data_IF_254151862249
#
_entry.id   IF_254151862249
#
_cell.length_a   1.000
_cell.length_b   1.000
_cell.length_c   1.000
_cell.angle_alpha   90.00
_cell.angle_beta   90.00
_cell.angle_gamma   90.00
#
_symmetry.space_group_name_H-M   'P 1'
#
loop_
_entity.id
_entity.type
_entity.pdbx_description
1 polymer ?
#
# COMPACT_ATOMS: atom_id res chain seq x y z
N UNK A 1 9.60 17.31 17.81
CA UNK A 1 8.75 16.76 17.51
C UNK A 1 9.08 15.57 16.88
N UNK A 2 8.61 14.83 17.05
CA UNK A 2 8.66 13.26 16.19
C UNK A 2 8.23 13.59 15.08
N UNK A 3 8.63 13.69 13.81
CA UNK A 3 8.32 14.29 12.80
C UNK A 3 7.82 12.45 12.05
N UNK A 4 6.44 12.60 11.64
CA UNK A 4 6.29 11.02 11.50
C UNK A 4 6.69 11.06 10.30
N UNK A 5 6.83 9.43 9.88
CA UNK A 5 7.64 8.94 8.81
C UNK A 5 6.40 8.77 7.61
N UNK A 6 5.17 9.32 8.09
CA UNK A 6 4.04 8.71 7.34
C UNK A 6 3.96 10.23 6.13
N UNK A 7 3.84 10.15 4.92
CA UNK A 7 3.98 11.19 3.95
C UNK A 7 1.76 11.87 3.76
N UNK A 8 1.06 10.63 4.65
CA UNK A 8 -0.39 11.61 5.08
C UNK A 8 -0.66 12.28 6.13
N UNK A 9 0.59 12.73 6.96
CA UNK A 9 0.89 13.53 8.46
C UNK A 9 2.41 14.72 7.65
N UNK A 10 2.81 14.41 6.63
CA UNK A 10 3.47 15.59 6.30
C UNK A 10 2.88 16.52 5.27
N UNK A 11 3.72 17.38 5.60
CA UNK A 11 3.31 18.75 4.80
C UNK A 11 3.93 18.77 3.44
N UNK A 12 4.03 19.14 2.47
CA UNK A 12 4.40 19.57 0.72
C UNK A 12 5.95 19.98 1.46
N UNK A 13 6.25 20.97 1.69
CA UNK A 13 8.07 21.19 1.95
C UNK A 13 8.61 20.21 2.86
N UNK A 14 7.81 19.19 3.92
CA UNK A 14 8.50 18.14 4.73
C UNK A 14 8.94 16.91 3.84
N UNK A 15 7.67 17.33 2.58
CA UNK A 15 8.45 16.23 1.61
C UNK A 15 9.14 16.42 0.74
N UNK A 16 9.19 17.95 0.42
CA UNK A 16 10.23 18.08 -0.73
C UNK A 16 11.69 17.95 -0.28
N UNK A 17 11.72 17.96 1.38
CA UNK A 17 13.08 18.12 1.98
C UNK A 17 13.48 16.23 1.92
N UNK A 18 12.49 15.68 1.63
CA UNK A 18 12.64 14.11 2.12
C UNK A 18 12.64 13.52 0.53
N UNK A 19 13.29 13.78 -0.58
CA UNK A 19 13.07 13.46 -2.22
C UNK A 19 14.16 13.14 -2.02
N UNK A 20 15.00 12.51 -1.37
CA UNK A 20 16.48 11.79 -1.44
C UNK A 20 16.12 10.69 -0.01
N UNK A 21 15.43 10.45 0.37
CA UNK A 21 15.20 9.46 1.14
C UNK A 21 14.14 8.37 0.40
N UNK A 22 14.22 7.10 0.61
CA UNK A 22 13.63 5.72 0.33
C UNK A 22 12.14 6.18 0.57
N UNK A 23 10.70 5.78 -0.83
CA UNK A 23 9.55 5.82 -0.47
C UNK A 23 9.36 4.41 -0.37
N UNK A 24 8.47 4.04 0.59
CA UNK A 24 7.88 2.93 0.79
C UNK A 24 6.56 2.98 0.37
N UNK A 25 5.91 2.10 -0.68
CA UNK A 25 4.39 2.47 -0.93
C UNK A 25 3.53 0.83 -0.27
N UNK A 26 3.00 1.11 0.37
CA UNK A 26 2.34 -0.14 1.13
C UNK A 26 1.06 -0.40 0.78
N UNK A 27 0.42 -1.86 -0.01
CA UNK A 27 -0.62 -1.85 -0.90
C UNK A 27 -0.98 -3.48 -0.20
N UNK A 28 -2.43 -3.36 0.63
CA UNK A 28 -3.12 -4.37 0.94
C UNK A 28 -4.41 -4.74 0.17
N UNK A 29 -5.36 -5.41 1.01
CA UNK A 29 -6.93 -5.39 -0.03
C UNK A 29 -8.27 -5.11 1.73
N UNK A 30 -8.90 -5.20 1.40
CA UNK A 30 -9.80 -5.10 2.22
C UNK A 30 -10.95 -6.34 2.16
N UNK A 31 -10.76 -7.82 2.57
CA UNK A 31 -11.43 -8.67 2.63
C UNK A 31 -11.69 -9.33 3.81
N UNK A 32 -12.73 -10.36 3.72
CA UNK A 32 -12.95 -11.56 4.69
C UNK A 32 -11.74 -12.14 5.38
N UNK A 33 -11.37 -12.26 6.65
CA UNK A 33 -10.71 -12.97 7.14
C UNK A 33 -10.90 -13.83 7.90
N UNK A 34 -11.86 -14.54 7.51
CA UNK A 34 -12.83 -15.82 8.78
C UNK A 34 -13.43 -14.39 9.88
N UNK A 35 -13.91 -15.11 11.14
CA UNK A 35 -14.88 -14.21 12.16
C UNK A 35 -13.45 -13.54 13.40
N UNK A 36 -12.59 -14.03 12.82
CA UNK A 36 -11.35 -13.52 14.22
C UNK A 36 -10.53 -12.31 13.78
N UNK A 37 -10.34 -12.26 12.29
CA UNK A 37 -9.42 -11.01 11.73
C UNK A 37 -10.24 -10.07 11.16
N UNK A 38 -10.27 -8.61 11.44
CA UNK A 38 -10.67 -7.20 11.24
C UNK A 38 -10.80 -7.50 9.36
N UNK A 39 -11.38 -6.85 8.20
CA UNK A 39 -11.27 -7.09 6.67
C UNK A 39 -10.11 -6.26 6.67
N UNK A 40 -9.36 -4.97 7.06
CA UNK A 40 -8.47 -4.60 6.84
C UNK A 40 -6.89 -5.02 7.10
N UNK A 41 -6.55 -6.55 7.44
CA UNK A 41 -5.90 -6.75 8.23
C UNK A 41 -4.41 -7.13 6.93
N UNK A 42 -4.24 -7.34 6.05
CA UNK A 42 -4.09 -7.09 4.94
C UNK A 42 -2.92 -5.66 5.36
N UNK A 43 -3.79 -4.51 4.92
CA UNK A 43 -3.44 -3.16 4.87
C UNK A 43 -2.64 -2.71 6.15
N UNK A 44 -3.06 -3.30 7.60
CA UNK A 44 -2.59 -3.15 8.75
C UNK A 44 -1.65 -3.31 8.64
N UNK A 45 -0.66 -5.02 8.33
CA UNK A 45 0.43 -5.47 7.93
C UNK A 45 1.59 -4.83 7.63
N UNK A 46 0.67 -4.73 5.78
CA UNK A 46 1.58 -3.46 4.71
C UNK A 46 1.99 -2.29 5.08
N UNK A 47 0.80 -1.73 5.58
CA UNK A 47 1.48 -0.41 7.04
C UNK A 47 2.53 0.07 7.89
N UNK A 48 2.13 -1.31 8.74
CA UNK A 48 2.71 -1.43 9.82
C UNK A 48 4.60 -1.60 9.41
N UNK A 49 4.48 -3.03 8.13
CA UNK A 49 5.89 -3.54 8.34
C UNK A 49 6.82 -2.17 7.59
N UNK A 50 5.91 -1.75 6.76
CA UNK A 50 6.67 -0.25 5.63
C UNK A 50 6.75 0.57 6.68
N UNK A 51 6.27 1.09 7.79
CA UNK A 51 6.43 1.89 9.06
C UNK A 51 7.58 1.47 9.59
N UNK A 52 7.94 -0.04 10.63
CA UNK A 52 9.18 -0.21 10.56
C UNK A 52 10.27 -0.47 9.68
N UNK A 53 10.33 -0.69 8.61
CA UNK A 53 11.22 -0.36 7.34
C UNK A 53 11.78 0.87 7.21
N UNK A 54 10.93 1.77 7.26
CA UNK A 54 11.10 3.21 6.88
C UNK A 54 12.11 3.79 7.80
N UNK A 55 11.59 3.19 9.25
CA UNK A 55 12.78 3.42 10.48
C UNK A 55 14.26 3.54 10.56
N UNK A 56 14.01 1.85 9.84
CA UNK A 56 15.49 1.56 9.86
C UNK A 56 16.37 1.98 8.67
N UNK A 57 15.72 2.49 7.69
CA UNK A 57 16.33 2.73 6.08
C UNK A 57 16.13 4.15 6.50
N UNK A 58 15.89 4.73 6.96
CA UNK A 58 15.52 6.47 6.76
C UNK A 58 14.66 6.68 5.88
N UNK A 59 13.63 6.00 5.86
CA UNK A 59 12.41 6.52 4.76
C UNK A 59 11.30 7.21 5.33
N UNK A 60 10.18 7.31 4.40
CA UNK A 60 8.97 7.81 3.96
C UNK A 60 7.76 6.49 3.99
N UNK A 61 6.88 6.82 4.64
CA UNK A 61 5.67 5.61 4.19
C UNK A 61 4.66 6.58 3.25
N UNK A 62 4.42 6.04 2.25
CA UNK A 62 3.29 6.63 1.06
C UNK A 62 2.20 6.15 2.24
N UNK A 63 0.56 6.95 1.57
CA UNK A 63 -0.47 6.34 2.10
C UNK A 63 -0.70 4.92 1.49
N UNK A 64 -1.19 4.15 2.34
CA UNK A 64 -1.70 2.62 2.75
C UNK A 64 -2.71 2.70 1.17
N UNK A 65 -2.70 1.95 0.08
CA UNK A 65 -3.76 1.27 -0.49
C UNK A 65 -4.44 0.22 -0.12
N UNK A 66 -5.20 0.27 0.87
CA UNK A 66 -6.43 -0.90 0.91
C UNK A 66 -7.23 -1.44 0.09
N UNK A 67 -7.61 -1.20 -1.31
CA UNK A 67 -7.86 -1.98 -2.56
C UNK A 67 -7.30 -2.72 -2.85
N UNK A 68 -7.50 -4.04 -2.82
CA UNK A 68 -6.68 -4.65 -3.87
C UNK A 68 -6.93 -5.63 -4.96
N UNK A 69 -6.68 -6.40 -5.44
CA UNK A 69 -7.62 -7.69 -6.45
C UNK A 69 -8.15 -8.42 -6.39
N UNK A 70 -9.02 -9.07 -6.46
CA UNK A 70 -9.95 -9.91 -6.12
C UNK A 70 -9.75 -11.05 -5.40
N UNK A 71 -10.19 -11.56 -4.08
CA UNK A 71 -9.49 -12.16 -3.14
C UNK A 71 -10.37 -13.68 -3.55
N UNK A 72 -9.31 -14.74 -4.05
CA UNK A 72 -9.36 -16.13 -4.49
C UNK A 72 -10.80 -16.18 -5.81
N UNK A 73 -10.50 -15.09 -6.44
CA UNK A 73 -11.65 -14.94 -7.48
C UNK A 73 -12.24 -16.75 -8.11
N UNK A 74 -11.48 -17.32 -7.83
CA UNK A 74 -11.70 -18.65 -8.92
C UNK A 74 -12.32 -19.56 -7.79
N UNK A 75 -11.90 -19.51 -5.92
CA UNK A 75 -12.59 -20.93 -5.45
C UNK A 75 -13.81 -20.20 -4.52
N UNK A 76 -14.25 -18.84 -5.05
CA UNK A 76 -15.35 -18.54 -4.37
C UNK A 76 -14.89 -18.03 -2.92
N UNK A 77 -14.40 -16.85 -2.81
CA UNK A 77 -13.11 -16.82 -1.37
C UNK A 77 -14.15 -15.24 -1.03
N UNK A 78 -13.27 -14.13 -0.90
CA UNK A 78 -13.58 -12.86 -0.53
C UNK A 78 -15.13 -12.35 -0.95
N UNK A 79 -15.20 -12.64 -2.32
CA UNK A 79 -16.27 -11.56 -3.00
C UNK A 79 -17.83 -12.06 -2.20
N UNK A 80 -17.61 -13.23 -1.64
CA UNK A 80 -19.28 -13.95 -1.16
C UNK A 80 -19.62 -13.30 0.12
N UNK A 81 -18.26 -12.64 1.02
CA UNK A 81 -18.32 -11.82 2.16
C UNK A 81 -18.71 -10.60 1.99
N UNK A 82 -19.88 -9.95 3.44
CA UNK A 82 -20.27 -9.04 3.54
C UNK A 82 -18.88 -7.46 3.69
N UNK A 83 -18.29 -6.89 3.17
CA UNK A 83 -17.31 -5.65 3.55
C UNK A 83 -15.93 -6.44 2.63
N UNK A 84 -16.17 -7.36 2.11
CA UNK A 84 -15.27 -7.52 1.09
C UNK A 84 -15.12 -6.59 0.15
N UNK A 85 -13.88 -6.01 -0.42
CA UNK A 85 -14.29 -4.50 -1.52
C UNK A 85 -13.11 -4.89 -2.32
N UNK A 86 -13.78 -5.83 -3.54
CA UNK A 86 -12.21 -6.01 -4.73
C UNK A 86 -12.64 -4.95 -6.13
N UNK A 87 -11.04 -4.98 -6.04
CA UNK A 87 -10.57 -4.24 -7.19
C UNK A 87 -10.46 -5.09 -8.62
N UNK A 88 -10.74 -4.42 -10.00
CA UNK A 88 -10.73 -5.08 -10.90
C UNK A 88 -9.10 -5.50 -11.39
N UNK A 89 -8.13 -6.27 -11.90
CA UNK A 89 -7.40 -5.89 -12.24
C UNK A 89 -6.09 -4.79 -12.78
N UNK A 90 -7.08 -4.18 -13.91
CA UNK A 90 -6.92 -3.59 -14.76
C UNK A 90 -7.03 -1.73 -13.93
N UNK A 91 -8.05 -1.43 -12.78
CA UNK A 91 -7.89 -0.76 -11.72
C UNK A 91 -6.72 -0.76 -10.81
N UNK A 92 -6.03 -2.10 -10.44
CA UNK A 92 -4.87 -1.67 -9.67
C UNK A 92 -3.39 -2.06 -10.24
N UNK A 93 -3.47 -2.09 -11.63
CA UNK A 93 -2.30 -1.63 -12.45
C UNK A 93 -2.12 -0.14 -12.46
N UNK A 94 -3.41 0.62 -12.92
CA UNK A 94 -3.64 1.96 -13.11
C UNK A 94 -3.22 2.40 -12.15
N UNK A 95 -4.21 2.39 -10.40
CA UNK A 95 -3.77 2.75 -9.10
C UNK A 95 -2.54 2.61 -9.29
N UNK A 96 -1.90 1.55 -9.52
CA UNK A 96 0.31 1.31 -9.00
C UNK A 96 0.64 2.61 -9.94
N UNK A 97 0.43 2.44 -11.38
CA UNK A 97 0.62 3.34 -12.46
C UNK A 97 1.05 4.81 -12.15
N UNK A 98 -0.01 4.76 -11.86
CA UNK A 98 -0.67 6.70 -11.56
C UNK A 98 0.38 7.29 -9.57
N UNK A 99 0.04 5.94 -8.80
CA UNK A 99 0.56 6.33 -7.85
C UNK A 99 2.33 6.50 -8.02
N UNK A 100 3.18 5.14 -8.38
CA UNK A 100 4.43 5.48 -8.82
C UNK A 100 4.97 5.93 -9.87
N UNK A 101 4.06 6.85 -10.56
CA UNK A 101 4.12 7.88 -11.74
C UNK A 101 4.56 9.32 -10.79
N UNK A 102 3.56 9.53 -10.41
CA UNK A 102 3.49 10.73 -9.78
C UNK A 102 4.83 10.89 -8.36
N UNK A 103 5.28 9.75 -8.34
CA UNK A 103 6.18 9.79 -6.74
C UNK A 103 7.94 10.05 -7.85
N UNK A 104 7.70 9.50 -9.24
CA UNK A 104 9.07 9.58 -9.94
C UNK A 104 8.76 10.80 -10.52
N UNK A 105 7.67 11.54 -10.61
CA UNK A 105 8.05 12.88 -11.26
C UNK A 105 8.37 14.15 -9.87
N UNK A 106 7.50 13.58 -9.09
CA UNK A 106 8.24 14.39 -7.67
C UNK A 106 10.19 14.45 -7.72
N UNK A 107 10.22 13.10 -7.93
CA UNK A 107 12.22 13.10 -7.62
C UNK A 107 12.33 11.96 -7.15
N UNK A 108 11.14 11.40 -6.46
CA UNK A 108 12.14 10.01 -5.97
C UNK A 108 12.46 8.98 -6.79
N UNK A 109 13.76 8.41 -6.08
CA UNK A 109 14.45 7.30 -7.30
C UNK A 109 14.91 6.25 -6.68
N UNK A 110 14.35 6.17 -5.09
CA UNK A 110 14.01 5.07 -4.40
C UNK A 110 12.96 4.69 -3.95
N UNK A 111 12.29 3.62 -4.71
CA UNK A 111 10.80 3.17 -4.60
C UNK A 111 10.79 1.80 -4.14
N UNK A 112 9.93 1.67 -3.00
CA UNK A 112 10.01 -0.15 -2.67
C UNK A 112 8.11 -0.48 -2.16
N UNK A 113 7.99 -0.72 -2.98
CA UNK A 113 6.51 -1.50 -3.03
C UNK A 113 6.39 -2.46 -2.10
N UNK A 114 5.62 -2.27 -0.97
CA UNK A 114 5.38 -3.33 0.49
C UNK A 114 3.89 -4.40 -0.05
N UNK A 115 3.85 -5.35 -0.72
CA UNK A 115 2.45 -6.00 -0.90
C UNK A 115 2.19 -6.89 0.00
N UNK A 116 0.82 -6.74 1.13
CA UNK A 116 0.41 -7.48 1.52
C UNK A 116 -0.51 -8.46 1.76
N UNK A 117 -0.98 -8.39 0.22
CA UNK A 117 -2.12 -9.08 -0.39
C UNK A 117 -1.37 -10.30 -1.57
N UNK A 118 -1.57 -11.94 -1.21
CA UNK A 118 -1.09 -12.33 -2.07
C UNK A 118 -1.60 -12.01 -3.28
N UNK A 119 -2.80 -11.86 -4.16
CA UNK A 119 -3.53 -11.84 -5.51
C UNK A 119 -3.12 -10.55 -5.96
N UNK A 120 -2.96 -9.33 -5.36
CA UNK A 120 -1.97 -8.44 -6.01
C UNK A 120 -1.02 -8.52 -7.12
N UNK A 121 -0.17 -9.45 -6.53
CA UNK A 121 1.63 -9.79 -7.18
C UNK A 121 1.19 -9.60 -8.76
N UNK A 122 0.39 -10.26 -9.27
CA UNK A 122 0.51 -10.60 -11.08
C UNK A 122 0.15 -9.11 -11.26
N UNK A 123 0.04 -8.23 -10.73
CA UNK A 123 -0.42 -6.72 -11.12
C UNK A 123 0.45 -5.93 -10.46
N UNK A 124 1.29 -6.20 -9.98
CA UNK A 124 1.87 -4.92 -9.74
C UNK A 124 3.73 -5.34 -9.66
N UNK A 125 3.79 -6.38 -10.56
CA UNK A 125 5.48 -6.72 -11.04
C UNK A 125 5.28 -6.41 -12.46
#
# INVERSE_FOLDING_TARGET
MSSSRRMDHMTWPEIEASKSKPVIVPIGSTEQHSQHLPLGVDGMIASHVSEDLAERIDGIVAPTMNYGYKSKPLSGGGPLFPGTIDMNGVTVINQMHDVLGELIADGFTKIVVMNAHFENEAFII
#
